data_IF_884272960188
#
_entry.id   IF_884272960188
#
_cell.length_a   1.000
_cell.length_b   1.000
_cell.length_c   1.000
_cell.angle_alpha   90.00
_cell.angle_beta   90.00
_cell.angle_gamma   90.00
#
_symmetry.space_group_name_H-M   'P 1'
#
loop_
_entity.id
_entity.type
_entity.pdbx_description
1 polymer ?
#
# COMPACT_ATOMS: atom_id res chain seq x y z
N UNK A 1 18.54 20.33 33.33
CA UNK A 1 17.82 19.25 33.40
C UNK A 1 18.01 18.38 32.16
N UNK A 2 19.01 16.95 32.59
CA UNK A 2 19.56 16.27 31.28
C UNK A 2 18.37 15.44 31.14
N UNK A 3 17.77 15.30 29.61
CA UNK A 3 16.87 14.58 29.08
C UNK A 3 18.06 13.11 29.30
N UNK A 4 16.98 12.00 29.59
CA UNK A 4 17.45 10.92 29.59
C UNK A 4 17.22 10.67 28.39
N UNK A 5 18.48 9.73 27.71
CA UNK A 5 18.58 8.41 26.93
C UNK A 5 17.41 8.05 26.82
N UNK A 6 16.28 7.71 25.73
CA UNK A 6 15.42 6.58 25.98
C UNK A 6 16.44 4.95 25.98
N UNK A 7 15.98 4.15 26.93
CA UNK A 7 17.07 2.90 27.08
C UNK A 7 16.47 2.34 25.75
N UNK A 8 17.81 1.32 24.87
CA UNK A 8 17.61 1.13 23.92
C UNK A 8 16.34 -0.15 24.16
N UNK A 9 15.69 -0.51 23.59
CA UNK A 9 14.66 -1.76 23.13
C UNK A 9 15.01 -2.90 23.14
N UNK A 10 14.95 -3.53 23.98
CA UNK A 10 15.76 -5.22 23.43
C UNK A 10 15.66 -5.61 22.37
N UNK A 11 16.09 -5.89 21.40
CA UNK A 11 16.10 -7.05 20.30
C UNK A 11 15.38 -8.24 20.32
N UNK A 12 14.11 -7.88 19.57
CA UNK A 12 13.63 -9.43 19.80
C UNK A 12 14.74 -10.63 19.51
N UNK A 13 14.29 -11.74 20.17
CA UNK A 13 14.79 -13.29 20.00
C UNK A 13 14.53 -13.62 19.12
N UNK A 14 15.20 -13.87 17.61
CA UNK A 14 14.74 -14.80 16.50
C UNK A 14 15.45 -16.53 16.99
N UNK A 15 14.57 -17.29 16.75
CA UNK A 15 14.44 -18.65 16.95
C UNK A 15 14.11 -19.01 15.70
N UNK A 16 14.72 -19.90 15.67
CA UNK A 16 14.55 -21.18 14.34
C UNK A 16 14.35 -22.25 14.42
N UNK A 17 13.24 -22.94 13.88
CA UNK A 17 12.71 -24.35 13.80
C UNK A 17 13.10 -25.23 12.13
N UNK A 18 13.32 -26.40 12.08
CA UNK A 18 13.60 -26.89 11.00
C UNK A 18 12.38 -27.81 11.12
N UNK A 19 11.85 -28.15 9.83
CA UNK A 19 10.96 -28.92 9.02
C UNK A 19 11.41 -29.69 7.77
N UNK A 20 10.98 -30.65 7.78
CA UNK A 20 11.67 -31.79 6.82
C UNK A 20 12.51 -30.96 5.51
N UNK A 21 11.96 -30.06 5.14
CA UNK A 21 12.51 -29.35 4.01
C UNK A 21 12.47 -27.82 4.12
N UNK A 22 12.53 -26.80 5.50
CA UNK A 22 11.94 -25.86 5.30
C UNK A 22 12.85 -25.09 6.64
N UNK A 23 12.91 -24.71 6.66
CA UNK A 23 13.57 -23.45 7.87
C UNK A 23 12.48 -22.30 8.62
N UNK A 24 12.09 -22.66 9.58
CA UNK A 24 11.05 -21.72 10.01
C UNK A 24 11.73 -20.38 11.06
N UNK A 25 12.01 -19.23 10.65
CA UNK A 25 12.49 -18.09 11.33
C UNK A 25 11.40 -17.20 12.23
N UNK A 26 11.28 -17.25 13.25
CA UNK A 26 10.13 -16.94 14.45
C UNK A 26 11.06 -15.81 15.35
N UNK A 27 9.98 -14.94 15.61
CA UNK A 27 10.15 -14.06 16.79
C UNK A 27 8.86 -13.41 17.38
N UNK A 28 8.83 -13.37 18.93
CA UNK A 28 7.71 -12.82 18.99
C UNK A 28 6.86 -11.34 18.41
N UNK A 29 5.65 -11.42 18.47
CA UNK A 29 5.34 -10.10 18.26
C UNK A 29 4.91 -9.21 19.13
N UNK A 30 5.93 -8.02 19.37
CA UNK A 30 5.86 -6.81 20.28
C UNK A 30 4.33 -6.02 20.18
N UNK A 31 3.71 -6.30 20.88
CA UNK A 31 2.20 -5.35 21.33
C UNK A 31 2.53 -4.09 20.70
N UNK A 32 3.79 -3.31 20.19
CA UNK A 32 3.68 -1.88 19.57
C UNK A 32 4.10 -2.20 18.12
N UNK A 33 3.66 -3.54 17.15
CA UNK A 33 3.46 -3.44 16.02
C UNK A 33 4.60 -2.77 15.32
N UNK A 34 6.03 -3.26 16.06
CA UNK A 34 7.26 -3.16 15.27
C UNK A 34 7.66 -3.82 14.10
N UNK A 35 7.31 -3.66 12.85
CA UNK A 35 7.66 -4.32 11.82
C UNK A 35 9.40 -4.53 11.62
N UNK A 36 9.34 -6.02 11.94
CA UNK A 36 10.34 -6.70 11.63
C UNK A 36 10.86 -7.26 10.26
N UNK A 37 11.39 -6.83 9.59
CA UNK A 37 12.28 -7.11 8.68
C UNK A 37 13.19 -8.25 8.44
N UNK A 38 13.07 -9.44 8.13
CA UNK A 38 14.23 -10.15 8.14
C UNK A 38 14.93 -10.09 6.93
N UNK A 39 16.36 -10.07 7.75
CA UNK A 39 17.66 -9.79 6.82
C UNK A 39 18.48 -11.06 6.79
N UNK A 40 19.31 -11.57 5.57
CA UNK A 40 20.01 -12.62 5.56
C UNK A 40 21.41 -12.05 5.03
N UNK A 41 22.40 -13.00 5.27
CA UNK A 41 23.63 -12.91 4.66
C UNK A 41 24.20 -14.38 4.51
N UNK A 42 24.88 -14.53 3.89
CA UNK A 42 26.11 -15.91 3.80
C UNK A 42 27.27 -15.62 4.37
N UNK A 43 27.42 -14.45 4.59
CA UNK A 43 29.03 -14.14 4.99
C UNK A 43 28.86 -12.92 6.20
N UNK A 44 29.76 -13.15 7.20
CA UNK A 44 29.50 -12.30 8.72
C UNK A 44 30.78 -11.59 8.30
N UNK A 45 31.60 -11.30 7.68
CA UNK A 45 33.01 -10.53 7.89
C UNK A 45 33.63 -10.04 6.22
N UNK A 46 33.14 -8.79 5.60
CA UNK A 46 32.29 -8.20 6.31
C UNK A 46 30.81 -8.85 6.02
N UNK A 47 29.60 -8.31 6.69
CA UNK A 47 28.55 -9.14 6.62
C UNK A 47 27.76 -8.06 5.59
N UNK A 48 26.94 -8.69 4.67
CA UNK A 48 26.18 -7.97 3.56
C UNK A 48 25.08 -7.94 3.69
N UNK A 49 24.06 -7.45 4.60
CA UNK A 49 22.81 -8.08 4.80
C UNK A 49 21.77 -7.41 4.44
N UNK A 50 20.94 -8.08 3.59
CA UNK A 50 19.97 -7.60 2.43
C UNK A 50 18.65 -8.52 2.89
N UNK A 51 17.61 -7.61 2.62
CA UNK A 51 16.25 -8.58 2.92
C UNK A 51 16.08 -9.93 2.14
N UNK A 52 15.54 -10.93 3.38
CA UNK A 52 15.44 -12.45 2.96
C UNK A 52 14.18 -12.40 1.87
N UNK A 53 14.31 -12.05 0.63
CA UNK A 53 13.55 -12.28 -0.59
C UNK A 53 12.67 -13.64 -0.84
N UNK A 54 13.66 -14.90 -0.31
CA UNK A 54 12.55 -15.90 0.06
C UNK A 54 11.95 -16.23 1.20
N UNK A 55 11.57 -15.37 2.06
CA UNK A 55 11.11 -15.24 3.39
C UNK A 55 9.63 -15.54 2.62
N UNK A 56 8.74 -16.43 3.06
CA UNK A 56 7.36 -16.62 2.79
C UNK A 56 6.72 -16.48 4.60
N UNK A 57 5.69 -15.82 4.50
CA UNK A 57 5.04 -15.68 5.69
C UNK A 57 4.18 -17.15 6.35
N UNK A 58 4.55 -18.03 7.49
CA UNK A 58 3.52 -19.12 7.91
C UNK A 58 3.29 -19.00 9.18
N UNK A 59 1.97 -19.21 9.78
CA UNK A 59 1.79 -19.57 10.90
C UNK A 59 2.36 -20.22 11.82
N UNK A 60 3.15 -19.71 12.83
CA UNK A 60 3.59 -20.89 14.10
C UNK A 60 3.18 -20.19 15.71
N UNK A 61 2.56 -20.78 15.61
CA UNK A 61 1.46 -20.56 17.13
C UNK A 61 0.44 -18.60 16.79
N UNK A 62 1.26 -18.24 18.14
CA UNK A 62 1.02 -16.56 18.28
C UNK A 62 2.35 -15.28 17.59
N UNK A 63 3.20 -16.13 17.15
CA UNK A 63 4.30 -15.39 16.91
C UNK A 63 4.67 -15.04 15.22
N UNK A 64 5.57 -14.09 15.07
CA UNK A 64 5.59 -13.73 13.53
C UNK A 64 6.22 -15.09 13.07
N UNK A 65 5.87 -15.20 11.93
CA UNK A 65 6.94 -16.42 11.23
C UNK A 65 7.04 -16.36 10.18
N UNK A 66 8.52 -16.97 9.34
CA UNK A 66 8.55 -17.05 7.85
C UNK A 66 9.01 -18.12 7.97
N UNK A 67 8.87 -18.94 6.77
CA UNK A 67 9.63 -19.87 5.84
C UNK A 67 10.72 -19.66 5.00
N UNK A 68 11.72 -20.06 5.16
CA UNK A 68 12.62 -19.36 4.29
C UNK A 68 13.46 -21.11 3.01
N UNK A 69 13.94 -20.69 1.92
CA UNK A 69 14.44 -21.56 1.52
C UNK A 69 15.27 -22.34 2.23
N UNK A 70 15.30 -24.12 2.02
CA UNK A 70 16.77 -24.33 3.04
C UNK A 70 17.71 -24.67 1.72
N UNK A 71 19.14 -23.66 2.16
CA UNK A 71 20.38 -23.72 1.07
C UNK A 71 21.19 -24.92 1.74
N UNK A 72 21.88 -24.98 0.81
CA UNK A 72 23.09 -25.71 0.97
C UNK A 72 24.48 -25.19 1.48
N UNK A 73 24.27 -23.75 1.60
CA UNK A 73 25.26 -23.12 2.28
C UNK A 73 24.66 -22.33 3.44
N UNK A 74 25.23 -21.97 4.06
CA UNK A 74 25.69 -21.12 5.47
C UNK A 74 24.95 -20.00 5.18
N UNK A 75 23.69 -19.76 6.14
CA UNK A 75 22.78 -18.70 6.09
C UNK A 75 22.83 -18.02 7.10
N UNK A 76 22.93 -16.75 7.24
CA UNK A 76 22.68 -16.30 8.56
C UNK A 76 21.73 -15.27 8.79
N UNK A 77 20.70 -14.95 10.07
CA UNK A 77 19.92 -13.79 10.03
C UNK A 77 19.62 -13.03 11.19
N UNK A 78 18.88 -11.73 10.37
CA UNK A 78 18.28 -10.80 11.68
C UNK A 78 17.32 -10.57 11.41
N UNK A 79 16.63 -9.57 12.56
CA UNK A 79 15.59 -8.61 12.04
C UNK A 79 15.96 -7.56 12.04
N UNK A 80 16.08 -6.68 11.27
CA UNK A 80 15.77 -5.71 11.19
C UNK A 80 15.33 -4.66 11.47
N UNK A 81 14.71 -4.13 13.10
CA UNK A 81 13.46 -3.33 13.18
C UNK A 81 13.31 -1.94 12.97
N UNK A 82 12.06 -1.56 12.11
CA UNK A 82 12.11 -0.65 11.68
C UNK A 82 11.17 0.19 12.82
N UNK A 83 11.55 1.19 13.33
CA UNK A 83 10.47 2.11 14.40
C UNK A 83 9.15 2.04 13.57
N UNK A 84 8.26 2.03 14.34
CA UNK A 84 6.94 2.54 13.27
C UNK A 84 7.28 4.17 13.38
N UNK A 85 6.92 4.89 12.60
CA UNK A 85 6.92 6.45 11.76
C UNK A 85 5.82 6.74 12.91
N UNK A 86 6.52 7.94 13.29
CA UNK A 86 5.35 8.72 14.26
C UNK A 86 4.25 9.38 13.40
N UNK A 87 3.89 9.30 11.92
CA UNK A 87 3.04 9.16 11.49
C UNK A 87 1.92 7.95 10.99
N UNK A 88 2.14 7.30 11.70
CA UNK A 88 1.44 5.87 11.29
C UNK A 88 1.70 5.11 10.08
N UNK A 89 2.63 4.99 9.39
CA UNK A 89 2.97 4.67 8.14
C UNK A 89 3.28 3.62 8.27
N UNK A 90 3.78 2.22 7.18
CA UNK A 90 4.48 1.13 7.63
C UNK A 90 5.36 1.07 6.65
N UNK A 91 6.63 0.37 6.75
CA UNK A 91 7.97 0.43 5.87
C UNK A 91 7.91 -0.95 5.01
N UNK A 92 8.09 -0.28 4.08
CA UNK A 92 7.69 -1.92 2.65
C UNK A 92 9.51 -1.56 2.49
N UNK A 93 9.83 -3.06 2.03
CA UNK A 93 11.17 -2.94 2.42
C UNK A 93 11.84 -2.92 0.72
N UNK A 94 12.93 -2.41 0.31
CA UNK A 94 13.74 -2.42 -1.23
C UNK A 94 13.66 -4.04 -1.59
N UNK A 95 13.51 -3.76 -2.97
CA UNK A 95 13.29 -5.19 -3.81
C UNK A 95 12.44 -5.50 -4.93
N UNK A 96 13.37 -6.77 -5.71
CA UNK A 96 12.49 -7.12 -6.50
C UNK A 96 11.43 -8.02 -6.50
N UNK A 97 10.67 -7.92 -7.03
CA UNK A 97 9.36 -8.50 -7.14
C UNK A 97 8.53 -8.62 -8.53
N UNK A 98 7.55 -9.67 -8.93
CA UNK A 98 6.74 -9.67 -10.32
C UNK A 98 5.76 -8.99 -9.87
N UNK A 99 5.26 -8.01 -10.52
CA UNK A 99 4.30 -6.73 -10.89
C UNK A 99 3.22 -8.00 -11.98
N UNK A 100 2.01 -7.76 -11.61
CA UNK A 100 1.35 -8.50 -12.30
C UNK A 100 0.96 -9.99 -12.49
N UNK A 101 -0.02 -10.95 -12.69
CA UNK A 101 0.12 -12.62 -13.02
C UNK A 101 -0.80 -12.88 -13.75
N UNK A 102 -1.04 -14.28 -14.27
CA UNK A 102 -1.74 -14.70 -14.80
C UNK A 102 -3.24 -15.25 -14.75
N UNK A 103 -3.79 -15.22 -13.47
CA UNK A 103 -4.51 -16.04 -12.64
C UNK A 103 -5.83 -15.38 -13.36
N UNK A 104 -6.34 -14.64 -13.27
CA UNK A 104 -7.68 -13.99 -14.06
C UNK A 104 -7.63 -13.50 -15.38
N UNK A 105 -6.49 -13.72 -16.48
CA UNK A 105 -6.47 -13.92 -17.61
C UNK A 105 -6.68 -12.20 -18.10
N UNK A 106 -6.83 -11.25 -17.36
CA UNK A 106 -6.32 -9.77 -17.57
C UNK A 106 -5.08 -9.50 -18.60
N UNK A 107 -5.57 -8.59 -19.83
CA UNK A 107 -4.78 -8.45 -20.63
C UNK A 107 -3.77 -7.69 -20.10
N UNK A 108 -4.14 -6.32 -19.29
CA UNK A 108 -3.47 -5.96 -18.91
C UNK A 108 -1.85 -5.33 -17.54
N UNK A 109 -2.38 -7.27 -16.92
CA UNK A 109 -1.79 -7.50 -16.11
C UNK A 109 -0.59 -8.54 -15.83
N UNK A 110 0.14 -8.41 -17.59
CA UNK A 110 1.27 -9.47 -17.55
C UNK A 110 2.58 -9.59 -16.82
N UNK A 111 3.20 -10.76 -16.42
CA UNK A 111 3.99 -10.48 -15.32
C UNK A 111 5.05 -9.47 -15.78
N UNK A 112 5.39 -8.78 -15.16
CA UNK A 112 6.76 -7.79 -15.33
C UNK A 112 7.66 -8.09 -14.38
N UNK A 113 9.26 -8.29 -14.10
CA UNK A 113 9.63 -8.06 -12.88
C UNK A 113 10.07 -6.93 -13.06
N UNK A 114 10.26 -6.34 -11.70
CA UNK A 114 10.65 -4.67 -11.34
C UNK A 114 11.57 -4.62 -9.64
N UNK A 115 11.98 -3.95 -9.77
CA UNK A 115 12.68 -3.46 -8.63
C UNK A 115 12.13 -1.79 -8.29
N UNK A 116 11.54 -2.07 -6.46
CA UNK A 116 11.24 -0.76 -5.87
C UNK A 116 12.18 -0.91 -5.07
N UNK A 117 12.45 0.43 -4.44
CA UNK A 117 13.55 1.02 -3.64
C UNK A 117 12.48 0.89 -2.46
N UNK A 118 12.88 1.22 -0.92
CA UNK A 118 12.25 0.91 -0.12
C UNK A 118 11.57 2.40 0.43
N UNK A 119 10.16 2.32 0.63
CA UNK A 119 9.33 3.66 1.20
C UNK A 119 8.22 2.89 2.62
N UNK A 120 8.40 4.15 2.47
CA UNK A 120 6.78 3.81 3.92
C UNK A 120 5.23 4.01 3.36
N UNK A 121 4.57 3.46 3.82
CA UNK A 121 3.02 3.74 3.27
C UNK A 121 2.25 3.34 4.09
N UNK A 122 1.30 4.47 4.33
CA UNK A 122 -0.08 4.86 5.09
C UNK A 122 -0.62 3.82 5.75
N UNK A 123 -0.73 3.13 6.64
CA UNK A 123 -1.37 1.40 6.80
C UNK A 123 -2.91 1.37 6.92
N UNK A 124 -3.67 2.85 6.50
CA UNK A 124 -4.88 2.42 6.44
C UNK A 124 -4.99 3.78 5.02
N UNK A 125 -6.39 3.01 4.39
CA UNK A 125 -6.68 4.55 3.71
C UNK A 125 -6.66 5.85 4.34
N UNK A 126 -6.93 7.01 3.44
CA UNK A 126 -6.51 8.12 4.32
C UNK A 126 -8.31 8.24 4.38
N UNK A 127 -8.81 8.29 6.18
CA UNK A 127 -10.27 8.28 6.51
C UNK A 127 -10.95 9.66 6.48
N UNK A 128 -11.84 10.42 6.27
CA UNK A 128 -12.62 11.29 6.10
C UNK A 128 -12.03 12.61 7.51
N UNK A 129 -12.04 11.94 8.56
CA UNK A 129 -11.30 12.53 9.36
C UNK A 129 -10.34 13.42 9.07
N UNK A 130 -9.57 12.37 8.72
CA UNK A 130 -7.19 12.96 8.26
C UNK A 130 -7.97 13.88 6.88
N UNK A 131 -8.51 13.40 5.99
CA UNK A 131 -8.85 14.19 4.85
C UNK A 131 -9.17 15.46 5.03
N UNK A 132 -9.92 16.15 6.08
CA UNK A 132 -11.03 17.32 6.50
C UNK A 132 -9.91 17.75 7.43
N UNK A 133 -9.08 17.29 8.04
CA UNK A 133 -7.46 18.02 9.34
C UNK A 133 -7.07 18.04 7.73
N UNK A 134 -6.46 18.10 7.12
CA UNK A 134 -5.48 18.44 5.80
C UNK A 134 -6.35 19.35 5.08
N UNK A 135 -7.63 19.11 4.42
CA UNK A 135 -8.58 20.08 3.92
C UNK A 135 -8.60 21.22 4.49
N UNK A 136 -8.34 21.34 5.66
CA UNK A 136 -8.90 22.67 5.88
C UNK A 136 -7.78 23.27 6.19
N UNK A 137 -6.05 22.88 6.16
CA UNK A 137 -5.02 23.35 6.50
C UNK A 137 -4.85 23.99 5.15
N UNK A 138 -5.17 23.38 4.19
CA UNK A 138 -4.35 23.65 2.76
C UNK A 138 -5.22 24.58 2.36
N UNK A 139 -6.83 24.28 2.22
CA UNK A 139 -7.70 25.69 2.24
C UNK A 139 -7.30 27.38 3.01
N UNK A 140 -6.84 27.45 3.98
CA UNK A 140 -6.42 28.27 4.94
C UNK A 140 -4.86 28.72 4.24
N UNK A 141 -4.06 28.11 3.23
CA UNK A 141 -2.87 28.38 2.72
C UNK A 141 -2.99 28.17 1.23
N UNK A 142 -4.30 28.47 1.11
CA UNK A 142 -4.56 28.93 -0.18
C UNK A 142 -4.72 28.04 -1.41
N UNK A 143 -4.72 26.67 -1.04
CA UNK A 143 -4.89 25.31 -1.77
C UNK A 143 -6.86 25.55 -2.41
N UNK A 144 -6.32 25.04 -3.55
CA UNK A 144 -7.87 24.92 -4.15
C UNK A 144 -8.52 23.57 -4.38
N UNK A 145 -9.29 22.74 -3.81
CA UNK A 145 -10.17 21.53 -4.68
C UNK A 145 -11.10 21.65 -5.10
N UNK A 146 -11.40 20.91 -6.22
CA UNK A 146 -12.75 20.97 -6.52
C UNK A 146 -13.43 19.66 -6.06
N UNK A 147 -13.30 18.70 -5.47
CA UNK A 147 -14.18 18.25 -4.24
C UNK A 147 -13.93 18.03 -2.68
N UNK A 148 -14.67 18.20 -2.31
CA UNK A 148 -14.73 18.19 -0.46
C UNK A 148 -14.29 17.35 0.33
N UNK A 149 -14.28 16.66 -0.69
CA UNK A 149 -14.35 15.23 -0.11
C UNK A 149 -15.39 14.53 1.07
N UNK A 150 -16.13 12.86 0.82
CA UNK A 150 -17.18 13.20 1.60
C UNK A 150 -17.19 10.90 2.12
N UNK A 151 -17.63 11.28 2.81
CA UNK A 151 -18.36 9.47 3.37
C UNK A 151 -19.05 9.61 4.03
N UNK A 152 -19.49 8.62 4.85
CA UNK A 152 -20.57 8.85 6.22
C UNK A 152 -20.38 9.14 7.08
N UNK A 153 -18.76 8.54 7.87
CA UNK A 153 -18.13 8.41 8.78
C UNK A 153 -17.04 9.17 9.02
N UNK A 154 -16.61 10.00 9.60
CA UNK A 154 -15.31 10.13 9.94
C UNK A 154 -13.59 9.27 10.32
N UNK A 155 -14.16 8.23 10.14
CA UNK A 155 -13.07 6.97 10.35
C UNK A 155 -13.71 6.16 9.17
N UNK A 156 -14.55 6.43 8.49
CA UNK A 156 -14.10 5.77 7.07
C UNK A 156 -12.90 6.26 5.73
N UNK A 157 -13.32 5.66 4.70
CA UNK A 157 -12.10 5.98 3.71
C UNK A 157 -12.88 7.09 3.05
N UNK A 158 -11.83 8.52 2.83
CA UNK A 158 -12.62 9.70 2.19
C UNK A 158 -12.76 9.08 0.66
N UNK A 159 -13.88 9.69 0.54
CA UNK A 159 -14.49 9.38 -1.23
C UNK A 159 -14.77 10.36 -1.98
N UNK A 160 -15.05 10.47 -3.07
CA UNK A 160 -15.26 11.73 -4.15
C UNK A 160 -14.74 12.86 -4.13
N UNK A 161 -13.81 12.10 -4.34
CA UNK A 161 -11.86 12.92 -4.67
C UNK A 161 -11.16 12.40 -5.87
N UNK A 162 -10.92 13.25 -6.39
CA UNK A 162 -10.23 12.94 -7.89
C UNK A 162 -8.91 13.06 -7.53
N UNK A 163 -7.80 12.42 -9.22
CA UNK A 163 -6.38 12.09 -9.19
C UNK A 163 -5.71 14.00 -8.34
N UNK A 164 -6.52 14.99 -8.66
CA UNK A 164 -5.49 16.56 -8.82
C UNK A 164 -5.95 16.75 -6.88
N UNK A 165 -7.02 16.66 -6.57
CA UNK A 165 -7.36 16.51 -5.11
C UNK A 165 -6.69 16.02 -4.10
N UNK A 166 -6.41 14.50 -4.99
CA UNK A 166 -5.36 13.43 -3.77
C UNK A 166 -3.72 14.42 -4.17
N UNK A 167 -3.56 14.56 -4.96
CA UNK A 167 -2.38 15.09 -5.35
C UNK A 167 -2.02 16.64 -4.78
N UNK A 168 -2.73 17.42 -4.83
CA UNK A 168 -2.71 18.64 -3.58
C UNK A 168 -3.06 18.42 -2.55
N UNK A 169 -3.90 17.86 -1.54
CA UNK A 169 -4.06 17.38 -0.04
C UNK A 169 -2.50 16.51 0.03
N UNK A 170 -1.59 15.73 -0.38
CA UNK A 170 -0.64 15.02 -0.28
C UNK A 170 0.37 16.43 -0.41
N UNK A 171 0.55 17.49 -0.85
CA UNK A 171 1.43 18.27 -0.77
C UNK A 171 1.23 19.17 0.44
N UNK A 172 0.17 19.33 0.68
CA UNK A 172 -0.31 20.02 1.98
C UNK A 172 -0.18 19.50 3.00
N UNK A 173 -0.32 18.16 2.96
CA UNK A 173 -0.03 17.47 4.38
C UNK A 173 1.25 17.09 4.48
N UNK A 174 2.25 17.10 3.43
CA UNK A 174 3.58 17.38 3.24
C UNK A 174 3.94 18.95 3.96
N UNK A 175 3.57 20.18 3.57
CA UNK A 175 3.75 21.23 3.93
C UNK A 175 3.53 21.24 5.45
N UNK A 176 2.26 20.79 6.16
CA UNK A 176 1.81 20.51 7.89
C UNK A 176 2.72 20.16 8.33
N UNK A 177 3.67 18.59 7.75
CA UNK A 177 4.31 18.37 8.48
C UNK A 177 6.28 18.52 8.42
N UNK A 178 6.17 19.63 7.49
CA UNK A 178 7.63 20.42 7.40
C UNK A 178 8.25 19.32 6.37
N UNK A 179 7.63 18.93 5.37
CA UNK A 179 8.02 18.23 4.63
C UNK A 179 8.11 19.10 3.28
N UNK A 180 9.31 18.70 2.61
CA UNK A 180 9.19 19.11 0.97
C UNK A 180 7.94 18.39 0.20
N UNK A 181 7.35 19.57 -0.19
CA UNK A 181 6.46 18.66 -1.29
C UNK A 181 6.93 18.00 -2.61
N UNK A 182 6.10 16.76 -2.89
CA UNK A 182 6.75 16.32 -3.90
C UNK A 182 5.66 16.86 -5.55
N UNK A 183 4.75 17.66 -5.33
CA UNK A 183 4.29 17.72 -6.81
C UNK A 183 4.38 19.07 -7.28
N UNK A 184 4.60 19.51 -8.37
CA UNK A 184 5.15 21.06 -9.03
C UNK A 184 4.33 21.06 -10.42
N UNK A 185 4.23 22.71 -10.43
CA UNK A 185 3.47 22.68 -11.69
C UNK A 185 4.49 23.30 -12.54
N UNK A 186 6.18 23.28 -12.44
CA UNK A 186 6.77 23.65 -13.37
C UNK A 186 8.01 22.05 -13.20
N UNK A 187 8.64 21.67 -13.80
CA UNK A 187 10.12 20.95 -14.26
C UNK A 187 11.24 21.43 -13.27
N UNK A 188 11.34 22.47 -13.08
CA UNK A 188 12.26 23.08 -11.92
C UNK A 188 11.90 22.87 -10.40
N UNK A 189 10.45 22.16 -10.20
CA UNK A 189 10.39 22.13 -8.68
C UNK A 189 9.96 24.06 -8.06
N UNK A 190 10.00 24.73 -8.29
CA UNK A 190 10.16 26.04 -7.91
C UNK A 190 8.77 26.44 -7.65
N UNK A 191 7.56 25.92 -8.30
CA UNK A 191 5.94 26.31 -7.59
C UNK A 191 5.65 25.09 -7.55
N UNK A 192 4.90 25.26 -6.45
CA UNK A 192 4.18 23.90 -5.59
C UNK A 192 3.15 24.02 -6.50
N UNK A 193 2.35 22.91 -6.30
CA UNK A 193 0.88 22.64 -7.18
C UNK A 193 0.00 22.46 -6.28
N UNK A 194 -0.85 23.64 -6.20
CA UNK A 194 -1.50 24.02 -4.93
C UNK A 194 -3.01 24.32 -5.38
N UNK A 195 -2.68 24.49 -7.24
CA UNK A 195 -4.43 25.10 -7.49
C UNK A 195 -4.21 24.55 -9.14
N UNK A 196 -5.17 24.27 -9.65
CA UNK A 196 -5.05 23.16 -11.03
C UNK A 196 -5.89 21.89 -10.82
N UNK A 197 -6.81 21.43 -12.15
CA UNK A 197 -7.34 20.42 -12.32
C UNK A 197 -6.88 19.80 -14.11
N UNK A 198 -7.87 19.47 -14.30
CA UNK A 198 -8.24 18.46 -16.05
C UNK A 198 -7.52 19.71 -16.43
N UNK A 199 -6.68 19.04 -17.70
CA UNK A 199 -5.71 19.79 -18.37
C UNK A 199 -4.17 20.30 -17.96
N UNK A 200 -3.96 20.23 -16.51
CA UNK A 200 -2.82 20.90 -15.43
C UNK A 200 -1.63 19.59 -15.84
N UNK A 201 -0.60 19.89 -16.54
CA UNK A 201 0.27 19.28 -16.11
C UNK A 201 1.20 19.26 -14.54
N UNK A 202 1.51 17.72 -14.07
CA UNK A 202 2.12 17.94 -12.81
C UNK A 202 3.62 17.09 -13.28
N UNK A 203 4.49 17.95 -12.67
CA UNK A 203 5.43 17.09 -12.17
C UNK A 203 6.02 16.91 -10.62
N UNK A 204 6.70 15.26 -10.58
CA UNK A 204 6.90 14.67 -9.33
C UNK A 204 8.63 15.01 -8.94
N UNK A 205 9.13 15.35 -7.73
CA UNK A 205 9.77 15.62 -7.75
C UNK A 205 10.51 14.21 -6.64
N UNK A 206 11.13 13.27 -7.20
CA UNK A 206 10.79 12.03 -6.71
C UNK A 206 12.06 11.68 -5.41
N UNK A 207 13.29 13.29 -5.15
CA UNK A 207 14.16 13.02 -4.50
C UNK A 207 13.41 14.46 -3.58
N UNK A 208 12.37 14.71 -3.11
CA UNK A 208 11.43 14.96 -1.99
C UNK A 208 11.35 13.60 -1.02
N UNK A 209 11.19 14.07 0.07
CA UNK A 209 10.56 13.41 1.06
C UNK A 209 8.81 13.83 1.68
N UNK A 210 8.66 13.96 1.29
CA UNK A 210 6.98 14.64 1.52
C UNK A 210 6.33 13.39 1.39
N UNK A 211 4.59 13.30 1.08
CA UNK A 211 4.11 12.65 1.02
C UNK A 211 3.36 12.41 -0.70
N UNK A 212 3.26 11.62 -1.23
CA UNK A 212 2.42 11.63 -2.63
C UNK A 212 2.35 10.09 -2.48
N UNK A 213 1.64 9.88 -3.89
CA UNK A 213 0.53 8.76 -4.19
C UNK A 213 1.51 7.80 -4.43
N UNK A 214 1.07 6.43 -4.38
CA UNK A 214 2.16 5.55 -4.37
C UNK A 214 2.07 5.41 -5.73
N UNK A 215 3.28 4.73 -6.83
CA UNK A 215 3.42 4.20 -7.88
C UNK A 215 2.54 3.04 -7.92
N UNK A 216 2.33 2.33 -8.88
CA UNK A 216 1.47 1.42 -9.08
C UNK A 216 2.78 -0.18 -8.72
N UNK A 217 3.73 0.18 -8.94
CA UNK A 217 4.48 -1.07 -8.50
C UNK A 217 4.79 -0.87 -7.03
N UNK A 218 4.79 0.00 -6.31
CA UNK A 218 4.86 0.63 -4.50
C UNK A 218 3.39 0.02 -4.09
N UNK A 219 2.29 0.49 -4.93
CA UNK A 219 1.02 -0.30 -4.62
C UNK A 219 0.71 -1.67 -4.82
N UNK A 220 1.47 -2.47 -5.66
CA UNK A 220 1.27 -3.99 -5.91
C UNK A 220 2.24 -4.50 -4.84
N UNK A 221 3.47 -4.19 -4.66
CA UNK A 221 4.29 -4.94 -3.56
C UNK A 221 4.27 -4.58 -2.40
N UNK A 222 3.03 -3.25 -1.68
CA UNK A 222 2.78 -3.10 -0.53
C UNK A 222 1.63 -4.06 -0.32
N UNK A 223 0.45 -4.22 -1.54
CA UNK A 223 -0.81 -4.89 -0.81
C UNK A 223 0.04 -6.63 -1.19
N UNK A 224 0.51 -7.43 -1.91
CA UNK A 224 0.99 -8.67 -2.02
C UNK A 224 2.01 -8.66 -0.49
N UNK A 225 2.45 -8.18 0.67
CA UNK A 225 2.53 -8.18 2.08
C UNK A 225 3.70 -9.12 2.03
N UNK A 226 4.64 -9.10 0.94
CA UNK A 226 5.94 -9.93 1.07
C UNK A 226 5.68 -11.37 0.75
N UNK A 227 4.35 -11.86 0.11
CA UNK A 227 4.07 -12.55 -0.62
C UNK A 227 4.08 -12.55 -2.67
N UNK A 228 4.23 -14.01 -3.23
CA UNK A 228 4.57 -13.69 -4.59
C UNK A 228 3.26 -14.81 -5.56
N UNK A 229 3.05 -14.65 -6.14
CA UNK A 229 2.06 -14.98 -6.93
C UNK A 229 0.86 -15.17 -6.41
N UNK A 230 0.19 -14.80 -5.11
CA UNK A 230 -0.61 -14.99 -4.71
C UNK A 230 -1.92 -14.15 -5.01
N UNK A 231 -2.96 -14.30 -5.26
CA UNK A 231 -3.86 -13.59 -5.76
C UNK A 231 -4.60 -12.19 -5.01
N UNK A 232 -4.74 -12.37 -3.85
CA UNK A 232 -4.95 -11.42 -2.70
C UNK A 232 -3.39 -11.08 -1.58
N UNK A 233 -4.23 -10.44 -0.74
CA UNK A 233 -2.78 -9.35 0.04
C UNK A 233 -2.25 -11.09 1.20
N UNK A 234 -3.28 -12.15 1.50
CA UNK A 234 -2.78 -13.10 2.22
C UNK A 234 -3.04 -14.23 1.67
N UNK A 235 -3.46 -15.08 0.78
CA UNK A 235 -3.54 -16.05 -0.09
C UNK A 235 -4.60 -16.23 -1.47
N UNK A 236 -5.07 -17.25 -1.82
CA UNK A 236 -5.73 -17.43 -3.20
C UNK A 236 -6.92 -17.51 -3.13
N UNK A 237 -7.45 -17.48 -1.62
CA UNK A 237 -8.99 -16.71 -1.13
C UNK A 237 -8.91 -15.79 -0.74
N UNK A 238 -10.26 -15.22 -0.80
CA UNK A 238 -10.91 -14.45 0.04
C UNK A 238 -12.40 -14.65 0.86
N UNK A 239 -12.88 -13.71 1.66
CA UNK A 239 -13.69 -14.13 2.53
C UNK A 239 -14.19 -12.17 3.07
N UNK A 240 -15.57 -12.13 3.10
CA UNK A 240 -15.74 -10.81 4.07
C UNK A 240 -15.19 -10.69 5.58
N UNK A 241 -14.48 -11.90 6.42
CA UNK A 241 -14.09 -11.65 7.02
C UNK A 241 -12.40 -11.45 7.19
N UNK A 242 -11.92 -10.85 5.67
CA UNK A 242 -11.14 -10.17 5.17
C UNK A 242 -11.14 -9.06 4.60
N UNK A 243 -12.26 -8.71 3.91
CA UNK A 243 -12.32 -7.82 3.01
C UNK A 243 -14.02 -6.83 2.88
N UNK A 244 -13.92 -5.59 2.61
CA UNK A 244 -15.62 -5.60 2.29
C UNK A 244 -15.25 -4.90 1.31
N UNK A 245 -16.26 -6.30 0.38
CA UNK A 245 -16.48 -6.75 -1.10
C UNK A 245 -17.61 -7.02 -1.21
N UNK A 246 -18.50 -7.08 -2.70
CA UNK A 246 -19.78 -8.13 -2.67
C UNK A 246 -19.26 -9.87 -2.89
N UNK A 247 -19.78 -10.39 -1.89
CA UNK A 247 -19.63 -11.64 -2.00
C UNK A 247 -20.07 -12.74 -3.55
N UNK A 248 -19.64 -13.31 -3.83
CA UNK A 248 -20.11 -14.53 -4.96
C UNK A 248 -19.38 -15.71 -5.17
N UNK A 249 -19.89 -16.50 -4.10
CA UNK A 249 -19.62 -18.03 -4.67
C UNK A 249 -19.71 -19.00 -5.40
N UNK A 250 -20.74 -18.36 -6.26
CA UNK A 250 -21.78 -19.03 -7.31
C UNK A 250 -20.60 -18.47 -8.63
N UNK A 251 -20.29 -17.74 -8.89
CA UNK A 251 -19.45 -17.59 -9.80
C UNK A 251 -17.98 -17.56 -9.73
N UNK A 252 -17.46 -17.71 -8.30
CA UNK A 252 -16.17 -17.61 -7.90
C UNK A 252 -15.40 -18.56 -6.80
N UNK A 253 -14.86 -19.68 -7.46
CA UNK A 253 -14.66 -20.77 -6.21
C UNK A 253 -13.43 -20.48 -5.36
N UNK A 254 -12.78 -19.07 -5.64
CA UNK A 254 -12.53 -19.08 -4.43
C UNK A 254 -12.48 -18.05 -3.12
N UNK A 255 -13.64 -17.11 -3.97
CA UNK A 255 -14.88 -16.85 -2.75
C UNK A 255 -15.48 -17.86 -1.90
N UNK A 256 -15.04 -17.50 -0.50
CA UNK A 256 -15.20 -18.47 0.37
C UNK A 256 -16.80 -17.66 1.08
N UNK A 257 -17.42 -16.47 0.48
CA UNK A 257 -18.28 -15.56 1.14
C UNK A 257 -18.71 -14.69 2.26
N UNK A 258 -19.58 -14.75 2.81
CA UNK A 258 -20.34 -15.27 2.34
C UNK A 258 -20.97 -14.29 1.17
N UNK A 259 -22.13 -14.31 0.19
CA UNK A 259 -22.62 -13.81 -0.84
C UNK A 259 -23.65 -11.92 -0.40
N UNK A 260 -23.15 -11.45 -1.77
CA UNK A 260 -23.58 -10.35 -0.88
C UNK A 260 -22.94 -9.17 -0.63
N UNK A 261 -23.40 -7.63 0.08
CA UNK A 261 -22.53 -7.02 0.64
C UNK A 261 -22.43 -7.49 1.82
N UNK A 262 -21.30 -7.24 2.60
CA UNK A 262 -21.10 -7.18 3.83
C UNK A 262 -22.16 -6.63 4.88
N UNK A 263 -22.63 -7.59 5.28
CA UNK A 263 -23.76 -7.15 6.46
C UNK A 263 -23.58 -5.92 7.67
N UNK A 264 -22.04 -5.98 8.02
CA UNK A 264 -21.65 -5.44 9.00
C UNK A 264 -21.70 -3.90 8.68
N UNK A 265 -21.67 -3.51 7.37
CA UNK A 265 -21.54 -2.06 6.68
C UNK A 265 -22.86 -1.59 5.85
N UNK A 266 -23.95 -2.68 5.65
CA UNK A 266 -24.69 -2.22 4.64
C UNK A 266 -25.78 -0.99 5.85
N UNK A 267 -26.01 -1.52 7.16
CA UNK A 267 -27.34 -0.16 8.16
C UNK A 267 -26.24 1.40 7.86
N UNK A 268 -27.27 1.79 7.16
CA UNK A 268 -27.01 3.33 7.48
C UNK A 268 -27.00 4.05 6.13
N UNK A 269 -27.56 2.72 4.68
CA UNK A 269 -27.45 3.43 3.70
C UNK A 269 -25.86 3.32 2.65
N UNK A 270 -26.15 3.49 1.32
CA UNK A 270 -24.91 3.88 0.83
C UNK A 270 -24.05 4.84 0.90
N UNK A 271 -22.50 4.78 1.15
CA UNK A 271 -21.88 4.02 0.59
C UNK A 271 -21.64 2.91 1.87
N UNK A 272 -21.45 1.88 1.05
CA UNK A 272 -21.37 0.43 2.29
C UNK A 272 -19.68 0.33 2.79
N UNK A 273 -18.59 1.12 2.53
CA UNK A 273 -17.95 1.62 3.18
C UNK A 273 -17.58 1.20 4.30
N UNK A 274 -16.16 0.75 5.30
CA UNK A 274 -15.99 -0.43 6.46
C UNK A 274 -15.02 1.04 6.93
N UNK A 275 -15.22 0.72 7.99
CA UNK A 275 -14.25 2.06 8.99
C UNK A 275 -12.71 1.66 8.75
N UNK A 276 -11.74 2.38 8.19
CA UNK A 276 -10.47 1.77 8.20
C UNK A 276 -9.73 0.68 9.26
N UNK A 277 -9.17 -0.23 8.49
CA UNK A 277 -8.30 -1.21 9.30
C UNK A 277 -9.76 -1.83 9.75
N UNK A 278 -10.63 -2.09 9.45
CA UNK A 278 -11.86 -3.05 9.74
C UNK A 278 -11.54 -4.40 9.82
N UNK A 279 -10.21 -4.65 9.19
CA UNK A 279 -9.94 -6.55 8.51
C UNK A 279 -8.35 -6.80 8.71
N UNK A 280 -7.67 -8.18 9.30
CA UNK A 280 -6.62 -8.37 9.24
C UNK A 280 -5.73 -7.49 8.45
N UNK A 281 -4.71 -6.90 8.61
CA UNK A 281 -3.38 -6.07 8.36
C UNK A 281 -3.17 -7.17 7.46
N UNK A 282 -2.36 -6.84 6.43
CA UNK A 282 -1.38 -8.04 5.43
C UNK A 282 0.13 -8.17 6.24
N UNK A 283 1.03 -8.98 5.12
CA UNK A 283 2.69 -9.13 6.04
C UNK A 283 3.38 -8.28 6.13
N UNK A 284 3.15 -7.08 5.87
CA UNK A 284 3.81 -5.61 5.77
C UNK A 284 2.86 -4.68 7.01
N UNK A 285 2.32 -5.01 7.51
CA UNK A 285 0.84 -4.24 8.33
C UNK A 285 0.23 -3.16 7.90
N UNK A 286 -0.43 -3.45 7.03
CA UNK A 286 -1.11 -2.55 5.65
C UNK A 286 -2.47 -3.27 5.33
N UNK A 287 -3.40 -2.58 6.37
CA UNK A 287 -5.09 -2.68 6.15
C UNK A 287 -5.63 -2.41 4.91
N UNK A 288 -7.20 -2.92 4.33
CA UNK A 288 -7.68 -3.11 3.32
C UNK A 288 -7.06 -2.30 1.85
N UNK A 289 -6.51 -3.62 1.69
CA UNK A 289 -5.07 -4.04 0.70
C UNK A 289 -6.24 -4.19 -0.61
N UNK A 290 -7.39 -5.21 -0.19
CA UNK A 290 -8.38 -5.60 -0.82
C UNK A 290 -9.48 -4.94 -0.11
N UNK A 291 -10.92 -4.27 -1.30
CA UNK A 291 -12.00 -3.99 -1.23
C UNK A 291 -11.93 -2.52 -0.12
N UNK A 292 -13.35 -2.25 -0.03
CA UNK A 292 -13.43 -0.77 0.43
C UNK A 292 -13.70 0.10 -0.06
N UNK A 293 -12.57 0.60 -1.06
CA UNK A 293 -12.71 1.46 -2.06
C UNK A 293 -11.14 1.69 -2.97
N UNK A 294 -11.39 1.39 -4.00
CA UNK A 294 -10.49 1.98 -5.36
C UNK A 294 -9.21 2.78 -4.97
N UNK A 295 -8.42 2.95 -5.02
CA UNK A 295 -6.79 3.66 -4.59
C UNK A 295 -6.10 4.13 -5.97
N UNK A 296 -6.43 5.32 -6.19
CA UNK A 296 -5.27 6.65 -6.97
C UNK A 296 -4.07 6.20 -6.93
N UNK A 297 -3.59 5.79 -7.82
CA UNK A 297 -2.03 5.96 -7.96
C UNK A 297 -1.44 6.48 -8.87
N UNK A 298 0.23 7.16 -8.85
CA UNK A 298 0.82 8.32 -9.53
C UNK A 298 0.41 7.79 -11.09
N UNK A 299 0.96 6.74 -11.93
CA UNK A 299 0.80 6.07 -12.63
C UNK A 299 0.01 6.86 -13.79
N UNK A 300 -0.05 7.12 -15.10
CA UNK A 300 -0.31 6.84 -16.26
C UNK A 300 -0.72 5.55 -16.83
N UNK A 301 -1.74 5.20 -16.98
CA UNK A 301 -2.03 3.97 -17.50
C UNK A 301 -1.10 3.31 -18.51
N UNK A 302 -0.42 2.29 -19.07
CA UNK A 302 0.17 1.66 -20.17
C UNK A 302 -0.11 0.32 -20.28
N UNK A 303 0.16 -0.39 -20.92
CA UNK A 303 0.19 -2.02 -21.24
C UNK A 303 1.71 -1.93 -22.13
N UNK A 304 2.33 -3.13 -22.28
CA UNK A 304 2.83 -3.65 -20.64
C UNK A 304 3.51 -2.90 -19.92
N UNK A 305 3.54 -3.58 -18.44
CA UNK A 305 4.09 -3.04 -17.19
C UNK A 305 5.51 -2.51 -17.57
N UNK A 306 5.79 -1.43 -17.53
CA UNK A 306 7.18 -0.38 -17.08
C UNK A 306 8.01 -1.10 -16.48
N UNK A 307 9.68 -2.20 -16.81
CA UNK A 307 9.97 -2.83 -16.25
C UNK A 307 11.40 -1.62 -15.51
N UNK A 308 12.13 -2.36 -14.94
CA UNK A 308 13.23 -1.85 -13.88
C UNK A 308 13.13 -1.17 -13.28
N UNK A 309 13.72 -0.11 -12.55
CA UNK A 309 14.05 -0.09 -11.00
C UNK A 309 13.02 1.33 -11.35
N UNK A 310 12.26 1.36 -9.66
CA UNK A 310 11.37 2.28 -9.50
C UNK A 310 10.59 3.10 -10.48
N UNK A 311 9.63 2.04 -11.42
CA UNK A 311 8.93 2.22 -12.25
C UNK A 311 7.77 3.09 -12.14
N UNK A 312 7.41 4.58 -12.74
CA UNK A 312 6.41 5.43 -12.83
C UNK A 312 5.79 5.62 -13.68
N UNK A 313 5.03 4.32 -14.32
CA UNK A 313 4.39 4.20 -15.49
C UNK A 313 5.11 5.14 -16.55
N UNK A 314 3.83 5.25 -17.99
CA UNK A 314 4.46 5.92 -19.14
C UNK A 314 4.21 7.35 -19.15
N UNK A 315 4.83 8.46 -19.64
CA UNK A 315 5.00 10.09 -20.02
C UNK A 315 3.40 10.39 -19.72
N UNK A 316 2.80 9.54 -20.33
CA UNK A 316 1.42 9.84 -20.67
C UNK A 316 0.57 8.77 -21.52
N UNK A 317 -0.67 8.39 -20.90
CA UNK A 317 -1.50 7.49 -21.60
C UNK A 317 -2.29 7.85 -22.47
N UNK A 318 -2.68 7.38 -23.96
CA UNK A 318 -3.06 7.63 -24.70
C UNK A 318 -4.51 7.71 -24.46
N UNK A 319 -5.24 7.42 -23.79
CA UNK A 319 -6.36 7.34 -23.11
C UNK A 319 -6.54 8.64 -22.30
N UNK A 320 -5.63 8.92 -21.56
CA UNK A 320 -5.98 10.07 -20.81
C UNK A 320 -5.99 9.43 -19.21
N UNK A 321 -6.12 8.23 -18.88
CA UNK A 321 -6.40 7.49 -17.91
C UNK A 321 -5.08 7.50 -16.74
N UNK A 322 -5.59 7.72 -15.59
CA UNK A 322 -4.57 7.33 -14.31
C UNK A 322 -4.97 5.42 -13.94
N UNK A 323 -4.16 5.01 -13.38
CA UNK A 323 -4.20 3.96 -12.43
C UNK A 323 -4.90 4.06 -11.30
N UNK A 324 -5.75 3.14 -11.04
CA UNK A 324 -6.34 2.95 -9.80
C UNK A 324 -6.27 1.66 -9.28
N UNK A 325 -5.80 0.71 -8.21
CA UNK A 325 -5.64 0.04 -7.32
C UNK A 325 -6.85 -0.41 -6.73
N UNK A 326 -6.72 -1.62 -6.42
CA UNK A 326 -7.99 -2.52 -5.48
C UNK A 326 -9.30 -2.60 -5.87
N UNK A 327 -9.85 -3.10 -5.24
CA UNK A 327 -11.57 -2.96 -5.79
C UNK A 327 -12.22 -2.45 -4.56
N UNK A 328 -13.74 -2.46 -4.76
CA UNK A 328 -14.27 -1.41 -3.74
C UNK A 328 -15.60 -2.24 -3.05
N UNK A 329 -15.98 -1.64 -2.33
CA UNK A 329 -16.70 -2.17 -1.76
C UNK A 329 -18.50 -3.21 -2.55
N UNK A 330 -18.41 -2.76 -3.36
CA UNK A 330 -19.63 -2.87 -4.84
C UNK A 330 -18.94 -4.05 -5.44
N UNK A 331 -17.50 -3.92 -5.38
CA UNK A 331 -17.04 -5.22 -6.39
C UNK A 331 -17.32 -6.39 -6.11
N UNK A 332 -17.21 -7.98 -7.06
CA UNK A 332 -16.99 -9.29 -6.65
C UNK A 332 -15.85 -9.67 -6.70
N UNK A 333 -15.06 -10.58 -5.68
CA UNK A 333 -13.93 -11.05 -5.60
C UNK A 333 -13.14 -10.90 -6.65
N UNK A 334 -13.25 -10.88 -8.04
CA UNK A 334 -13.06 -11.26 -8.93
C UNK A 334 -11.99 -10.08 -9.28
N UNK A 335 -12.04 -8.62 -9.04
CA UNK A 335 -11.84 -7.68 -8.97
C UNK A 335 -10.94 -7.54 -7.74
N UNK A 336 -10.99 -7.87 -6.20
CA UNK A 336 -9.98 -8.03 -4.99
C UNK A 336 -8.30 -8.09 -5.74
N UNK A 337 -8.14 -8.54 -6.29
CA UNK A 337 -7.02 -9.73 -6.78
C UNK A 337 -5.86 -8.39 -6.72
N UNK A 338 -4.55 -8.44 -6.17
CA UNK A 338 -3.14 -7.81 -5.98
C UNK A 338 -3.03 -7.28 -7.28
N UNK A 339 -3.32 -7.94 -8.48
CA UNK A 339 -2.79 -7.82 -10.12
C UNK A 339 -3.83 -6.75 -10.19
N UNK A 340 -4.82 -6.69 -10.41
CA UNK A 340 -6.40 -6.14 -10.66
C UNK A 340 -5.65 -4.65 -10.77
N UNK A 341 -6.29 -3.94 -12.09
CA UNK A 341 -5.65 -2.46 -12.41
C UNK A 341 -6.76 -1.64 -12.94
N UNK A 342 -7.51 -0.76 -12.30
CA UNK A 342 -8.67 0.11 -12.20
C UNK A 342 -7.87 1.39 -13.46
N UNK A 343 -8.72 1.78 -14.05
CA UNK A 343 -8.35 2.93 -14.97
C UNK A 343 -9.37 4.14 -15.12
N UNK A 344 -9.12 5.31 -14.82
CA UNK A 344 -10.33 6.14 -14.73
C UNK A 344 -9.36 7.61 -15.36
N UNK A 345 -10.30 8.72 -15.74
CA UNK A 345 -10.24 9.88 -15.97
C UNK A 345 -9.32 10.43 -14.88
N UNK A 346 -8.82 11.25 -14.64
CA UNK A 346 -7.63 12.12 -13.22
C UNK A 346 -8.82 13.35 -13.09
N UNK A 347 -9.70 13.58 -13.58
CA UNK A 347 -10.88 14.36 -12.77
C UNK A 347 -12.25 13.14 -12.49
N UNK A 348 -12.37 12.31 -12.63
CA UNK A 348 -13.36 11.48 -12.31
C UNK A 348 -13.25 11.37 -10.58
N UNK A 349 -14.09 11.48 -9.57
CA UNK A 349 -14.58 10.96 -8.83
C UNK A 349 -15.93 10.43 -8.32
N UNK A 350 -15.72 9.32 -7.87
CA UNK A 350 -17.52 8.68 -7.10
C UNK A 350 -17.02 7.94 -5.51
N UNK A 351 -18.20 7.47 -5.22
CA UNK A 351 -18.47 6.98 -3.83
C UNK A 351 -17.92 5.72 -3.62
N UNK A 352 -17.00 5.51 -4.36
CA UNK A 352 -15.82 3.59 -4.04
C UNK A 352 -14.55 4.37 -4.50
N UNK A 353 -14.29 5.54 -4.57
CA UNK A 353 -12.99 6.13 -5.13
C UNK A 353 -11.84 6.77 -3.85
N UNK A 354 -10.94 6.31 -3.17
CA UNK A 354 -9.83 7.01 -2.46
C UNK A 354 -8.71 6.71 -2.90
N UNK A 355 -7.84 7.11 -1.23
CA UNK A 355 -6.53 6.69 -1.88
C UNK A 355 -5.86 6.53 -0.36
N UNK A 356 -4.50 6.18 -0.38
CA UNK A 356 -3.56 6.17 0.49
C UNK A 356 -2.12 6.81 0.33
N UNK A 357 -1.04 7.87 0.81
CA UNK A 357 -0.21 8.41 0.66
C UNK A 357 1.19 7.04 0.67
N UNK A 358 2.53 7.34 0.26
CA UNK A 358 3.72 6.88 0.12
C UNK A 358 4.87 7.73 0.65
N UNK A 359 5.52 7.70 0.90
CA UNK A 359 7.05 8.45 1.06
C UNK A 359 8.14 8.35 0.81
N UNK A 360 9.17 8.59 0.50
CA UNK A 360 10.28 8.23 0.34
C UNK A 360 10.95 7.64 1.55
N UNK A 361 12.06 6.65 1.84
CA UNK A 361 12.53 6.11 3.21
C UNK A 361 14.00 7.51 2.86
#
# INVERSE_FOLDING_TARGET
MLAGVPAAEAQPTLSIARTNNQVIVFWPTTANGTNGVLQSTTNLAPPNWVSATDAVPVTYGSQAAVSVTNTTSARFFRLSLVPPTADGMAFIPAGSFTIGDTLDGESGSIPTNVYVSAFYMDRNLVSLSQWQGIYSYATSQGYTFVHAGMDKAANTPVETVDWFDCVKWSNARSQQAGLTPVYYTNAGFTQVFTNGDNGTIVYANWGAKGYRLPTEAEWEKAARGGLSRQRFPWGDTISESQANYDGDTADYSYDLGPNGYNAAFTNGGYPYTSPVGSFPANGYGLYDMAGNVVEWCWDWYGTPYAGGSDPRGPASSPYGYRVLRDGFWDNDASLMGCAYRFTLNPNYADLNIGFRCVRGH
#
